data_IF_364080581657
#
_entry.id   IF_364080581657
#
_cell.length_a   1.000
_cell.length_b   1.000
_cell.length_c   1.000
_cell.angle_alpha   90.00
_cell.angle_beta   90.00
_cell.angle_gamma   90.00
#
_symmetry.space_group_name_H-M   'P 1'
#
loop_
_entity.id
_entity.type
_entity.pdbx_description
1 polymer ?
#
# COMPACT_ATOMS: atom_id res chain seq x y z
N UNK A 1 19.20 8.23 35.58
CA UNK A 1 19.74 7.15 35.17
C UNK A 1 18.58 6.56 34.05
N UNK A 2 17.24 5.73 34.37
CA UNK A 2 16.34 5.29 34.08
C UNK A 2 15.50 5.44 32.72
N UNK A 3 15.59 7.15 32.50
CA UNK A 3 14.33 7.83 31.74
C UNK A 3 15.34 8.02 30.52
N UNK A 4 17.16 8.11 30.52
CA UNK A 4 17.37 7.65 29.05
C UNK A 4 17.54 6.25 28.38
N UNK A 5 17.44 5.72 29.62
CA UNK A 5 17.03 3.94 28.76
C UNK A 5 15.49 3.64 28.64
N UNK A 6 14.52 3.94 28.81
CA UNK A 6 13.11 4.53 28.02
C UNK A 6 12.76 4.86 27.32
N UNK A 7 14.10 6.22 26.66
CA UNK A 7 13.72 6.85 25.41
C UNK A 7 14.44 5.75 24.58
N UNK A 8 15.53 5.18 25.05
CA UNK A 8 16.25 4.33 23.77
C UNK A 8 15.85 3.13 23.52
N UNK A 9 14.95 2.38 24.81
CA UNK A 9 14.10 1.06 24.61
C UNK A 9 12.68 1.42 23.07
N UNK A 10 11.90 2.39 23.75
CA UNK A 10 11.08 3.25 22.97
C UNK A 10 11.27 3.42 21.52
N UNK A 11 12.89 3.69 21.43
CA UNK A 11 13.24 4.24 20.02
C UNK A 11 14.04 2.87 19.03
N UNK A 12 14.26 1.72 20.23
CA UNK A 12 14.87 0.68 19.63
C UNK A 12 13.01 0.08 18.64
N UNK A 13 11.96 0.35 19.86
CA UNK A 13 11.20 -0.70 19.16
C UNK A 13 10.50 0.29 17.80
N UNK A 14 10.46 1.37 18.14
CA UNK A 14 9.90 2.43 16.75
C UNK A 14 10.70 1.37 15.41
N UNK A 15 11.81 1.89 15.87
CA UNK A 15 12.91 1.27 14.67
C UNK A 15 12.47 -0.29 14.15
N UNK A 16 12.40 -1.16 15.05
CA UNK A 16 11.82 -2.55 15.11
C UNK A 16 10.27 -2.83 14.20
N UNK A 17 9.36 -2.29 14.76
CA UNK A 17 8.49 -2.22 14.38
C UNK A 17 8.17 -1.56 12.92
N UNK A 18 9.05 -0.38 12.64
CA UNK A 18 9.67 -0.57 11.08
C UNK A 18 9.94 -1.12 9.85
N UNK A 19 11.23 -1.83 10.73
CA UNK A 19 11.80 -3.05 9.97
C UNK A 19 10.55 -4.47 9.55
N UNK A 20 10.31 -4.66 10.55
CA UNK A 20 8.78 -5.64 10.40
C UNK A 20 8.09 -4.89 9.56
N UNK A 21 7.18 -3.81 9.15
CA UNK A 21 7.10 -3.53 8.47
C UNK A 21 7.39 -3.54 6.75
N UNK A 22 8.28 -3.19 6.91
CA UNK A 22 9.30 -3.58 5.62
C UNK A 22 9.34 -4.87 5.10
N UNK A 23 9.52 -5.80 6.31
CA UNK A 23 9.69 -7.21 5.38
C UNK A 23 8.44 -8.11 4.90
N UNK A 24 7.52 -7.40 5.83
CA UNK A 24 6.17 -7.79 5.50
C UNK A 24 5.32 -7.05 4.20
N UNK A 25 6.13 -5.97 3.64
CA UNK A 25 5.68 -5.69 2.18
C UNK A 25 6.77 -5.68 1.52
N UNK A 26 7.74 -6.46 1.41
CA UNK A 26 8.90 -7.26 0.67
C UNK A 26 8.24 -7.99 -0.06
N UNK A 27 7.58 -9.06 1.34
CA UNK A 27 6.83 -10.32 1.08
C UNK A 27 5.56 -10.62 -0.14
N UNK A 28 5.37 -8.88 -0.29
CA UNK A 28 4.06 -9.20 -1.07
C UNK A 28 4.59 -8.79 -2.39
N UNK A 29 5.32 -8.81 -2.47
CA UNK A 29 5.82 -8.13 -3.62
C UNK A 29 6.27 -9.48 -5.19
N UNK A 30 6.23 -9.16 -6.36
CA UNK A 30 6.15 -10.60 -7.20
C UNK A 30 7.66 -10.52 -7.14
N UNK A 31 8.59 -10.21 -6.95
CA UNK A 31 9.84 -10.37 -7.19
C UNK A 31 10.67 -10.49 -5.82
N UNK A 32 9.52 -10.83 -4.69
CA UNK A 32 10.18 -11.73 -3.15
C UNK A 32 10.86 -12.98 -3.44
N UNK A 33 12.04 -12.72 -2.84
CA UNK A 33 13.16 -14.05 -2.88
C UNK A 33 13.98 -13.83 -1.30
N UNK A 34 13.99 -15.04 -0.25
CA UNK A 34 13.93 -15.24 0.12
C UNK A 34 15.64 -14.87 0.87
N UNK A 35 16.38 -15.71 -0.41
CA UNK A 35 17.84 -15.03 -0.18
C UNK A 35 18.51 -13.90 -0.86
N UNK A 36 17.29 -13.17 -1.50
CA UNK A 36 17.88 -11.87 -1.95
C UNK A 36 17.07 -10.46 -1.15
N UNK A 37 17.97 -9.59 -0.18
CA UNK A 37 17.31 -8.60 0.50
C UNK A 37 17.16 -7.57 -0.19
N UNK A 38 16.17 -6.81 -0.16
CA UNK A 38 15.99 -5.46 -1.21
C UNK A 38 16.22 -4.47 -0.48
N UNK A 39 16.89 -3.58 -0.82
CA UNK A 39 17.03 -2.10 -0.31
C UNK A 39 15.62 -1.66 0.07
N UNK A 40 15.50 -0.52 0.93
CA UNK A 40 14.15 -0.07 1.60
C UNK A 40 13.88 1.14 0.40
N UNK A 41 14.56 1.30 -0.46
CA UNK A 41 14.08 2.42 -1.59
C UNK A 41 13.49 1.18 -2.64
N UNK A 42 14.51 0.11 -2.98
CA UNK A 42 13.97 -0.82 -3.73
C UNK A 42 12.32 -1.27 -3.43
N UNK A 43 12.30 -1.56 -2.55
CA UNK A 43 10.96 -2.07 -1.33
C UNK A 43 9.79 -1.20 -1.98
N UNK A 44 9.84 0.16 -1.81
CA UNK A 44 8.98 1.45 -1.94
C UNK A 44 8.83 1.57 -3.15
N UNK A 45 9.52 1.48 -4.04
CA UNK A 45 9.53 1.56 -5.79
C UNK A 45 8.48 0.79 -6.05
N UNK A 46 9.43 -0.49 -5.63
CA UNK A 46 8.43 -1.58 -6.70
C UNK A 46 7.29 -1.95 -6.03
N UNK A 47 7.04 -2.01 -4.67
CA UNK A 47 5.64 -1.77 -3.94
C UNK A 47 4.57 -0.59 -4.96
N UNK A 48 5.07 0.71 -5.26
CA UNK A 48 4.33 1.61 -6.17
C UNK A 48 4.62 1.49 -7.18
N UNK A 49 5.02 0.81 -8.22
CA UNK A 49 4.54 -0.16 -9.60
C UNK A 49 3.70 -1.38 -9.52
N UNK A 50 3.90 -2.00 -8.55
CA UNK A 50 2.90 -3.24 -8.23
C UNK A 50 1.67 -2.68 -7.97
N UNK A 51 1.11 -1.94 -6.87
CA UNK A 51 0.32 -0.96 -6.85
C UNK A 51 -0.52 -0.82 -7.91
N UNK A 52 0.00 0.26 -8.59
CA UNK A 52 -0.36 1.04 -10.36
C UNK A 52 -0.75 0.15 -10.99
N UNK A 53 -0.05 -1.22 -11.44
CA UNK A 53 -0.03 -2.32 -11.92
C UNK A 53 -1.68 -3.34 -11.63
N UNK A 54 -1.53 -3.52 -10.31
CA UNK A 54 -2.54 -3.94 -10.04
C UNK A 54 -3.96 -3.22 -10.34
N UNK A 55 -4.07 -1.79 -10.13
CA UNK A 55 -5.34 -0.91 -10.34
C UNK A 55 -5.29 -1.10 -11.93
N UNK A 56 -4.34 -0.95 -12.13
CA UNK A 56 -4.47 -0.98 -13.89
C UNK A 56 -5.43 -2.38 -14.15
N UNK A 57 -5.44 -3.55 -13.83
CA UNK A 57 -5.20 -4.63 -14.32
C UNK A 57 -7.04 -4.74 -13.62
N UNK A 58 -7.59 -4.15 -12.69
CA UNK A 58 -8.49 -4.03 -12.12
C UNK A 58 -9.88 -3.32 -13.00
N UNK A 59 -8.83 -2.21 -13.23
CA UNK A 59 -9.57 -1.06 -14.13
C UNK A 59 -10.38 -2.26 -15.78
N UNK A 60 -9.12 -2.74 -16.03
CA UNK A 60 -9.56 -3.82 -16.94
C UNK A 60 -10.22 -4.59 -17.24
N UNK A 61 -10.30 -5.61 -15.89
CA UNK A 61 -11.23 -6.34 -15.77
C UNK A 61 -12.45 -6.18 -15.33
N UNK A 62 -12.73 -4.77 -15.20
CA UNK A 62 -13.96 -3.96 -14.74
C UNK A 62 -14.56 -3.06 -15.66
N UNK A 63 -13.47 -3.04 -17.02
CA UNK A 63 -14.27 -2.05 -18.13
C UNK A 63 -15.70 -3.55 -18.94
N UNK A 64 -17.02 -2.53 -18.91
CA UNK A 64 -17.76 -3.70 -19.47
C UNK A 64 -17.25 -3.85 -20.66
N UNK A 65 -16.87 -5.05 -21.42
CA UNK A 65 -16.68 -5.44 -22.66
C UNK A 65 -17.92 -4.79 -23.45
N UNK A 66 -17.45 -3.73 -23.86
CA UNK A 66 -18.69 -2.77 -25.03
C UNK A 66 -18.22 -3.82 -25.97
N UNK A 67 -18.97 -4.51 -26.48
CA UNK A 67 -19.06 -5.27 -27.67
C UNK A 67 -18.41 -5.16 -29.15
N UNK A 68 -17.79 -6.56 -29.02
CA UNK A 68 -18.01 -7.08 -30.63
C UNK A 68 -19.15 -7.83 -30.86
N UNK A 69 -20.23 -7.31 -30.57
CA UNK A 69 -21.45 -7.89 -31.46
C UNK A 69 -21.46 -7.80 -33.02
N UNK A 70 -20.47 -8.83 -33.38
CA UNK A 70 -21.03 -8.90 -35.28
C UNK A 70 -21.97 -10.12 -34.86
N UNK A 71 -23.41 -9.99 -35.05
CA UNK A 71 -24.10 -10.57 -35.37
C UNK A 71 -23.75 -11.34 -36.81
N UNK A 72 -23.72 -13.03 -36.57
CA UNK A 72 -23.31 -13.85 -37.17
C UNK A 72 -22.43 -14.91 -36.20
N UNK A 73 -22.89 -16.20 -35.72
CA UNK A 73 -22.54 -17.22 -35.39
C UNK A 73 -23.68 -18.00 -34.46
N UNK A 74 -24.39 -18.55 -34.98
CA UNK A 74 -25.51 -19.17 -33.90
C UNK A 74 -25.16 -20.61 -33.55
N UNK A 75 -25.10 -21.52 -32.57
CA UNK A 75 -25.13 -22.55 -32.03
C UNK A 75 -23.29 -23.20 -32.33
N UNK A 76 -23.09 -23.39 -30.55
CA UNK A 76 -22.21 -24.84 -30.64
C UNK A 76 -21.35 -24.97 -29.37
N UNK A 77 -22.25 -24.11 -27.94
CA UNK A 77 -21.54 -24.58 -26.26
C UNK A 77 -22.86 -24.39 -25.60
N UNK A 78 -23.47 -25.77 -26.17
CA UNK A 78 -23.99 -26.93 -25.16
C UNK A 78 -24.23 -27.87 -25.01
N UNK A 79 -22.65 -28.03 -24.41
CA UNK A 79 -21.67 -29.09 -23.62
C UNK A 79 -20.96 -29.39 -22.65
N UNK A 80 -20.90 -28.28 -21.47
CA UNK A 80 -20.29 -28.79 -20.63
C UNK A 80 -20.37 -29.49 -19.79
N UNK A 81 -20.19 -30.96 -19.49
CA UNK A 81 -20.55 -31.65 -18.45
C UNK A 81 -20.70 -31.32 -17.28
N UNK A 82 -21.59 -30.77 -16.52
CA UNK A 82 -21.15 -30.69 -15.16
C UNK A 82 -21.13 -32.14 -14.20
N UNK A 83 -19.57 -32.23 -13.99
CA UNK A 83 -19.73 -33.70 -12.98
C UNK A 83 -19.90 -33.57 -11.82
N UNK A 84 -20.91 -33.30 -11.24
CA UNK A 84 -21.61 -33.50 -9.97
C UNK A 84 -20.85 -33.98 -8.72
N UNK A 85 -19.83 -33.17 -8.33
CA UNK A 85 -19.49 -34.21 -6.90
C UNK A 85 -20.00 -34.16 -6.33
N UNK A 86 -20.25 -35.18 -5.42
CA UNK A 86 -21.41 -35.04 -4.22
C UNK A 86 -20.75 -35.30 -2.87
N UNK A 87 -20.58 -34.25 -2.72
CA UNK A 87 -20.15 -34.06 -0.79
C UNK A 87 -21.03 -33.56 0.04
N UNK A 88 -22.28 -34.44 0.81
CA UNK A 88 -22.86 -34.27 1.43
C UNK A 88 -21.84 -34.35 3.26
N UNK A 89 -21.84 -33.29 3.52
CA UNK A 89 -21.75 -33.22 5.14
C UNK A 89 -23.04 -32.34 5.80
N UNK A 90 -23.32 -32.92 6.78
CA UNK A 90 -24.47 -32.51 7.51
C UNK A 90 -24.74 -31.02 8.06
N UNK A 91 -25.29 -30.48 7.83
CA UNK A 91 -25.69 -29.55 9.01
C UNK A 91 -26.62 -29.69 9.84
N UNK A 92 -26.45 -29.76 11.01
CA UNK A 92 -27.54 -30.65 11.84
C UNK A 92 -28.22 -29.01 12.77
N UNK A 93 -29.81 -29.10 11.89
CA UNK A 93 -30.99 -28.33 12.58
C UNK A 93 -30.93 -28.27 14.20
N UNK A 94 -30.79 -27.11 14.47
CA UNK A 94 -31.55 -26.77 15.95
C UNK A 94 -31.94 -25.05 15.54
N UNK A 95 -33.35 -25.43 14.82
CA UNK A 95 -34.23 -23.90 15.12
C UNK A 95 -34.38 -23.93 16.82
N UNK A 96 -34.67 -22.52 16.78
CA UNK A 96 -34.62 -21.71 17.86
C UNK A 96 -35.06 -20.72 17.48
N UNK A 97 -36.39 -20.02 18.93
CA UNK A 97 -37.20 -18.92 17.22
C UNK A 97 -37.12 -17.83 17.25
N UNK A 98 -37.50 -16.75 16.60
CA UNK A 98 -37.41 -15.51 16.80
C UNK A 98 -38.70 -15.29 18.02
N UNK A 99 -38.26 -14.15 18.70
CA UNK A 99 -39.07 -13.22 19.37
C UNK A 99 -38.57 -12.21 19.73
N UNK A 100 -39.48 -10.95 19.41
CA UNK A 100 -39.09 -9.52 19.64
C UNK A 100 -38.44 -8.55 20.73
N UNK A 101 -38.29 -7.45 20.38
CA UNK A 101 -37.43 -6.90 21.40
C UNK A 101 -36.33 -6.76 21.88
N UNK A 102 -35.43 -6.19 20.85
CA UNK A 102 -34.73 -4.66 21.66
C UNK A 102 -34.26 -3.34 20.45
N UNK A 103 -34.15 -1.95 20.80
CA UNK A 103 -34.40 -1.22 19.77
C UNK A 103 -32.89 -1.34 19.91
N UNK A 104 -32.21 -1.31 19.13
CA UNK A 104 -30.34 -0.92 19.22
C UNK A 104 -30.62 0.28 18.71
N UNK A 105 -30.37 1.15 19.17
CA UNK A 105 -30.29 2.78 19.08
C UNK A 105 -28.83 2.95 17.97
N UNK A 106 -29.47 3.69 17.07
CA UNK A 106 -28.58 4.22 15.80
C UNK A 106 -27.80 5.45 16.14
N UNK A 107 -26.60 5.31 17.05
CA UNK A 107 -26.16 6.53 17.72
C UNK A 107 -25.22 7.38 16.63
N UNK A 108 -26.20 8.23 15.86
CA UNK A 108 -24.90 9.50 15.23
C UNK A 108 -24.04 9.73 16.34
N UNK A 109 -22.49 9.02 15.71
CA UNK A 109 -21.78 10.04 16.57
C UNK A 109 -21.57 11.75 15.47
N UNK A 110 -21.77 12.35 16.20
CA UNK A 110 -21.12 13.63 15.47
C UNK A 110 -19.50 13.35 15.53
N UNK A 111 -19.44 14.02 15.02
CA UNK A 111 -18.01 13.97 13.78
C UNK A 111 -17.46 16.15 14.87
N UNK A 112 -16.84 15.72 15.97
CA UNK A 112 -16.29 17.01 16.60
C UNK A 112 -14.98 17.30 15.43
N UNK A 113 -15.04 18.17 14.85
CA UNK A 113 -13.39 18.68 14.29
C UNK A 113 -12.62 19.27 15.42
N UNK A 114 -11.34 18.45 15.13
CA UNK A 114 -10.63 19.27 15.74
C UNK A 114 -9.65 20.09 15.70
N UNK A 115 -9.95 21.24 15.80
CA UNK A 115 -8.79 22.55 15.24
C UNK A 115 -6.90 22.16 15.34
N UNK A 116 -6.32 22.12 14.27
CA UNK A 116 -5.23 21.51 14.29
C UNK A 116 -4.95 22.97 14.63
N UNK A 117 -3.80 22.80 15.61
CA UNK A 117 -3.00 24.26 15.79
C UNK A 117 -1.82 24.01 14.88
N UNK A 118 -1.63 25.31 14.12
CA UNK A 118 -0.76 25.28 12.90
C UNK A 118 1.00 25.63 13.77
N UNK A 119 1.20 24.07 13.64
CA UNK A 119 3.10 24.55 13.90
C UNK A 119 3.66 25.06 13.04
N UNK A 120 4.51 26.17 13.25
CA UNK A 120 4.68 27.28 11.96
C UNK A 120 6.12 26.14 11.60
N UNK A 121 6.10 26.28 10.16
CA UNK A 121 7.04 25.96 9.08
C UNK A 121 8.43 26.83 9.57
N UNK A 122 9.17 26.48 10.32
CA UNK A 122 10.47 27.05 10.57
C UNK A 122 11.45 27.21 9.23
N UNK A 123 12.12 28.35 8.85
CA UNK A 123 12.68 28.67 8.06
C UNK A 123 13.76 27.65 7.25
N UNK A 124 13.87 27.15 5.93
CA UNK A 124 14.84 26.48 5.29
C UNK A 124 15.61 27.30 5.22
N UNK A 125 17.03 27.24 5.96
CA UNK A 125 18.27 27.71 5.89
C UNK A 125 19.16 27.20 4.51
N UNK A 126 18.61 27.84 3.35
CA UNK A 126 19.88 28.17 2.18
C UNK A 126 20.80 28.21 2.41
N UNK A 127 21.77 27.31 2.49
CA UNK A 127 23.51 27.47 2.30
C UNK A 127 23.51 28.13 0.94
N UNK A 128 24.40 29.23 0.95
CA UNK A 128 23.93 30.06 -0.42
C UNK A 128 25.56 29.29 -0.47
N UNK A 129 25.94 28.89 -1.60
CA UNK A 129 27.34 28.38 -2.60
C UNK A 129 27.97 29.51 -2.92
N UNK A 130 28.88 29.91 -2.28
CA UNK A 130 30.08 30.83 -2.25
C UNK A 130 30.55 30.42 -3.82
N UNK A 131 30.48 31.58 -4.82
CA UNK A 131 31.23 31.55 -6.02
C UNK A 131 32.73 31.55 -5.85
N UNK A 132 33.49 30.22 -6.76
CA UNK A 132 34.53 30.34 -6.90
C UNK A 132 35.17 31.52 -7.82
N UNK A 133 35.94 32.09 -7.35
CA UNK A 133 36.71 33.07 -8.15
C UNK A 133 37.45 31.89 -8.94
N UNK A 134 37.42 32.52 -10.15
CA UNK A 134 38.81 32.02 -11.56
C UNK A 134 39.62 32.94 -11.38
N UNK A 135 40.51 32.10 -10.49
CA UNK A 135 42.14 32.61 -10.60
C UNK A 135 43.08 32.52 -11.76
N UNK A 136 43.28 33.90 -12.69
CA UNK A 136 43.35 33.97 -14.21
C UNK A 136 44.72 34.48 -13.80
N UNK A 137 45.68 32.74 -14.46
CA UNK A 137 47.39 32.75 -14.45
C UNK A 137 47.61 33.34 -15.39
N UNK A 138 48.39 34.52 -15.71
CA UNK A 138 48.44 35.45 -16.76
C UNK A 138 50.27 34.88 -16.79
N UNK A 139 50.41 34.05 -17.90
CA UNK A 139 51.57 33.93 -18.69
C UNK A 139 52.16 35.18 -18.84
N UNK A 140 53.01 35.47 -18.33
CA UNK A 140 54.42 36.60 -18.77
C UNK A 140 54.87 35.78 -19.89
N UNK A 141 55.03 36.07 -20.67
CA UNK A 141 55.91 35.77 -21.98
C UNK A 141 57.50 36.58 -21.80
N UNK A 142 58.45 35.81 -21.13
CA UNK A 142 59.93 37.34 -21.72
C UNK A 142 59.99 36.71 -22.59
N UNK A 143 60.91 38.45 -23.22
CA UNK A 143 61.91 38.09 -24.25
C UNK A 143 62.66 38.78 -23.48
#
# INVERSE_FOLDING_TARGET
>A
MSEEIEKKTWEKERRDRMREAFSTLEKLLPSYDPSNVLTRITILNESIEYIQDMQDRVDELLQPKSEMTSEEDDNLLRSIPIQSNKCTEAIPDKQVPITAETEVSRSVVDSKIMKVKKIGTGPTGRKSLRKFKKLSHRRKMNV
#
